data_IF_929027250899
#
_entry.id   IF_929027250899
#
_cell.length_a   1.000
_cell.length_b   1.000
_cell.length_c   1.000
_cell.angle_alpha   90.00
_cell.angle_beta   90.00
_cell.angle_gamma   90.00
#
_symmetry.space_group_name_H-M   'P 1'
#
loop_
_entity.id
_entity.type
_entity.pdbx_description
1 polymer ?
#
# COMPACT_ATOMS: atom_id res chain seq x y z
N UNK A 1 -14.35 -1.84 28.36
CA UNK A 1 -12.97 -1.47 29.03
C UNK A 1 -11.61 -2.74 28.99
N UNK A 2 -11.00 -2.39 27.83
CA UNK A 2 -10.06 -3.27 27.36
C UNK A 2 -9.06 -2.86 26.26
N UNK A 3 -8.61 -2.09 26.26
CA UNK A 3 -7.49 -1.39 25.78
C UNK A 3 -6.07 -1.76 26.11
N UNK A 4 -5.68 -3.34 25.08
CA UNK A 4 -4.63 -3.83 25.25
C UNK A 4 -3.48 -2.70 24.20
N UNK A 5 -3.23 -1.72 24.78
CA UNK A 5 -1.11 -1.56 24.11
C UNK A 5 -0.40 -2.53 23.74
N UNK A 6 -0.43 -2.63 22.33
CA UNK A 6 0.72 -3.11 21.81
C UNK A 6 1.73 -2.03 21.07
N UNK A 7 2.62 -1.88 21.99
CA UNK A 7 4.00 -1.59 21.40
C UNK A 7 4.43 -0.82 19.81
N UNK A 8 5.22 0.51 20.21
CA UNK A 8 6.28 0.57 19.31
C UNK A 8 6.99 -0.16 18.80
N UNK A 9 7.33 -0.16 17.55
CA UNK A 9 8.47 -0.65 16.49
C UNK A 9 8.02 -2.00 15.47
N UNK A 10 7.53 -0.98 14.42
CA UNK A 10 7.81 -1.32 13.03
C UNK A 10 7.29 -0.64 11.68
N UNK A 11 8.13 -0.37 10.96
CA UNK A 11 7.75 0.39 10.06
C UNK A 11 6.38 -0.31 9.22
N UNK A 12 5.44 -0.41 9.86
CA UNK A 12 4.14 -0.69 9.56
C UNK A 12 3.42 -0.20 7.94
N UNK A 13 3.81 -0.83 7.11
CA UNK A 13 3.38 -0.21 5.82
C UNK A 13 1.75 0.12 5.85
N UNK A 14 1.24 0.99 5.18
CA UNK A 14 -0.19 1.39 5.20
C UNK A 14 -1.30 0.70 4.80
N UNK A 15 -1.84 -0.55 6.01
CA UNK A 15 -2.65 -1.85 4.81
C UNK A 15 -4.35 -1.42 4.78
N UNK A 16 -4.56 -1.34 3.55
CA UNK A 16 -5.79 -0.93 2.73
C UNK A 16 -6.68 -2.24 2.48
N UNK A 17 -7.32 -2.37 2.59
CA UNK A 17 -8.51 -3.80 2.53
C UNK A 17 -7.95 -4.93 3.24
N UNK A 18 -8.76 -5.85 3.91
CA UNK A 18 -8.60 -7.28 4.14
C UNK A 18 -8.17 -8.22 3.08
N UNK A 19 -7.15 -8.30 3.43
CA UNK A 19 -6.13 -9.81 2.14
C UNK A 19 -4.67 -9.19 2.40
N UNK A 20 -4.05 -9.10 2.67
CA UNK A 20 -2.64 -9.13 2.66
C UNK A 20 -1.72 -8.64 1.37
N UNK A 21 -2.20 -7.29 1.09
CA UNK A 21 -1.57 -6.25 0.48
C UNK A 21 -1.31 -5.42 1.04
N UNK A 22 0.57 -5.13 0.93
CA UNK A 22 1.13 -4.13 1.57
C UNK A 22 1.21 -3.02 1.03
N UNK A 23 1.05 -1.89 0.81
CA UNK A 23 1.35 -0.97 0.42
C UNK A 23 3.20 -0.78 0.05
N UNK A 24 3.43 -1.02 -1.30
CA UNK A 24 4.89 -1.15 -1.05
C UNK A 24 5.55 0.94 -1.58
N UNK A 25 4.68 1.00 -2.38
CA UNK A 25 5.55 2.49 -2.85
C UNK A 25 4.72 3.18 -2.82
N UNK A 26 4.42 4.57 -2.32
CA UNK A 26 4.26 6.04 -2.89
C UNK A 26 4.71 6.73 -3.79
N UNK A 27 3.59 7.17 -4.54
CA UNK A 27 4.22 7.89 -5.86
C UNK A 27 3.33 8.86 -6.09
N UNK A 28 3.89 10.30 -5.95
CA UNK A 28 3.13 11.61 -5.90
C UNK A 28 3.40 12.11 -7.46
N UNK A 29 2.42 12.25 -8.09
CA UNK A 29 1.78 13.18 -9.47
C UNK A 29 1.15 14.11 -9.30
N UNK A 30 1.62 15.13 -10.52
CA UNK A 30 0.55 16.19 -10.75
C UNK A 30 -0.61 16.31 -11.76
N UNK A 31 -1.37 16.58 -11.66
CA UNK A 31 -2.50 16.64 -12.49
C UNK A 31 -3.17 15.32 -12.78
N UNK A 32 -4.55 15.07 -12.98
CA UNK A 32 -5.34 14.05 -13.38
C UNK A 32 -4.67 13.44 -14.22
N UNK A 33 -4.37 14.09 -15.49
CA UNK A 33 -3.91 13.11 -16.10
C UNK A 33 -2.84 11.99 -16.34
N UNK A 34 -1.65 12.51 -15.40
CA UNK A 34 -0.62 11.88 -15.06
C UNK A 34 -1.22 10.60 -14.32
N UNK A 35 -1.83 11.22 -13.07
CA UNK A 35 -2.96 10.05 -12.38
C UNK A 35 -3.37 9.06 -12.66
N UNK A 36 -4.70 9.39 -14.20
CA UNK A 36 -5.04 8.49 -14.78
C UNK A 36 -4.17 7.42 -15.92
N UNK A 37 -2.94 7.86 -16.40
CA UNK A 37 -2.36 7.09 -16.55
C UNK A 37 -1.48 5.77 -15.38
N UNK A 38 -1.21 6.40 -14.89
CA UNK A 38 -0.68 5.37 -13.31
C UNK A 38 -1.55 4.18 -13.47
N UNK A 39 -2.95 4.86 -12.53
CA UNK A 39 -4.41 3.78 -12.69
C UNK A 39 -4.28 2.91 -13.97
N UNK A 40 -4.26 3.34 -15.06
CA UNK A 40 -4.22 2.31 -15.85
C UNK A 40 -3.31 1.37 -16.29
N UNK A 41 -2.15 1.87 -15.06
CA UNK A 41 -0.70 0.74 -15.41
C UNK A 41 -1.05 -0.01 -14.26
N UNK A 42 -2.12 0.27 -13.45
CA UNK A 42 -2.29 -0.65 -12.44
C UNK A 42 -1.86 -0.20 -10.55
N UNK A 43 -1.26 0.77 -10.67
CA UNK A 43 -1.68 1.44 -9.50
C UNK A 43 -2.92 1.86 -9.08
N UNK A 44 -2.71 2.04 -7.79
CA UNK A 44 -4.08 2.36 -7.09
C UNK A 44 -4.14 3.24 -6.06
N UNK A 45 -5.62 4.22 -6.15
CA UNK A 45 -5.26 5.59 -5.28
C UNK A 45 -5.26 5.95 -3.85
N UNK A 46 -4.59 7.02 -3.51
CA UNK A 46 -4.48 6.81 -2.22
C UNK A 46 -5.04 7.55 -1.92
N UNK A 47 -5.02 9.00 -2.05
CA UNK A 47 -5.69 10.37 -1.76
C UNK A 47 -5.16 11.34 -2.70
N UNK A 48 -5.47 12.49 -2.70
CA UNK A 48 -5.03 13.99 -3.15
C UNK A 48 -5.58 15.07 -2.65
N UNK A 49 -4.54 16.51 -2.70
CA UNK A 49 -4.37 17.32 -2.13
C UNK A 49 -4.23 18.34 -3.49
N UNK A 50 -4.59 19.70 -2.75
CA UNK A 50 -4.46 20.65 -3.19
C UNK A 50 -3.19 21.36 -2.85
N UNK A 51 -2.08 21.84 -3.57
CA UNK A 51 -0.71 22.75 -3.16
C UNK A 51 -1.52 24.33 -3.65
N UNK A 52 -1.34 24.92 -2.45
CA UNK A 52 -2.12 26.03 -2.76
C UNK A 52 -0.97 27.07 -3.34
N UNK A 53 -0.08 26.63 -2.73
CA UNK A 53 1.54 27.83 -3.14
C UNK A 53 1.88 27.48 -4.31
N UNK A 54 1.24 26.65 -5.23
CA UNK A 54 1.78 26.00 -6.38
C UNK A 54 0.46 26.30 -7.61
N UNK A 55 -0.40 26.23 -6.86
CA UNK A 55 -1.87 26.03 -7.65
C UNK A 55 -2.04 24.71 -8.51
N UNK A 56 -1.61 23.54 -7.61
CA UNK A 56 -1.62 22.48 -8.26
C UNK A 56 -1.96 21.06 -7.95
N UNK A 57 -2.70 20.52 -8.56
CA UNK A 57 -4.00 19.05 -7.57
C UNK A 57 -2.71 18.09 -7.99
N UNK A 58 -2.59 17.57 -6.72
CA UNK A 58 -1.83 16.76 -6.15
C UNK A 58 -2.31 15.05 -5.75
N UNK A 59 -1.98 14.04 -6.63
CA UNK A 59 -2.26 12.55 -5.95
C UNK A 59 -1.29 11.93 -6.19
N UNK A 60 -1.59 11.14 -4.77
CA UNK A 60 -0.99 10.47 -4.31
C UNK A 60 -1.50 8.47 -4.38
N UNK A 61 -0.80 7.85 -5.47
CA UNK A 61 -0.43 6.63 -5.68
C UNK A 61 -0.10 5.50 -4.93
N UNK A 62 -0.40 4.37 -4.75
CA UNK A 62 0.56 3.49 -4.57
C UNK A 62 0.66 2.48 -5.31
N UNK A 63 1.72 1.61 -5.24
CA UNK A 63 2.00 0.04 -6.12
C UNK A 63 1.84 -1.20 -5.20
N UNK A 64 1.51 -2.23 -5.14
CA UNK A 64 1.20 -3.21 -4.58
C UNK A 64 2.37 -3.96 -5.39
N UNK A 65 2.79 -4.98 -4.19
CA UNK A 65 3.65 -5.97 -5.15
C UNK A 65 2.75 -7.44 -4.65
N UNK A 66 3.01 -8.12 -5.15
CA UNK A 66 2.19 -9.45 -5.38
C UNK A 66 2.75 -10.06 -3.37
N UNK A 67 2.30 -10.00 -3.28
CA UNK A 67 3.15 -11.43 -2.00
C UNK A 67 3.33 -12.63 -2.34
N UNK A 68 4.48 -12.95 -2.97
CA UNK A 68 4.64 -14.67 -2.67
C UNK A 68 3.96 -15.54 -1.58
N UNK A 69 2.68 -15.01 -1.25
CA UNK A 69 2.54 -16.14 -0.01
C UNK A 69 3.34 -17.36 -0.48
N UNK A 70 4.18 -17.29 0.53
CA UNK A 70 5.11 -19.19 1.00
C UNK A 70 4.46 -19.73 1.39
N UNK A 71 3.23 -20.69 0.33
CA UNK A 71 2.24 -21.82 1.04
C UNK A 71 3.33 -22.50 1.88
N UNK A 72 2.89 -22.38 3.12
CA UNK A 72 3.86 -23.39 4.02
C UNK A 72 3.17 -24.10 4.33
N UNK A 73 4.06 -25.19 3.91
CA UNK A 73 3.08 -26.63 4.03
C UNK A 73 2.90 -27.05 5.13
N UNK A 74 1.14 -27.14 5.34
CA UNK A 74 0.71 -27.84 6.12
C UNK A 74 0.59 -29.19 6.73
N UNK A 75 1.28 -29.90 7.10
CA UNK A 75 1.78 -31.28 6.99
C UNK A 75 3.14 -31.29 7.75
N UNK A 76 3.62 -32.66 8.26
CA UNK A 76 4.72 -33.06 8.77
C UNK A 76 5.87 -32.92 7.56
N UNK A 77 6.77 -32.37 7.95
CA UNK A 77 7.94 -32.36 7.04
C UNK A 77 8.69 -33.58 7.28
N UNK A 78 8.99 -34.20 6.09
CA UNK A 78 9.56 -35.91 6.46
C UNK A 78 11.30 -35.50 7.04
N UNK A 79 11.70 -36.27 8.22
CA UNK A 79 12.89 -36.15 8.67
C UNK A 79 13.53 -37.12 7.82
N UNK A 80 14.60 -37.51 7.13
CA UNK A 80 15.23 -38.73 7.18
C UNK A 80 16.65 -38.54 8.18
#
# INVERSE_FOLDING_TARGET
MSCSTCSSGSMGGISVGGGGENVTELKKVIGIEQANKLLGEGHFFVSMYFNEAKQEEVYILGSLKPIKQERKPIGFIPRD
#
